data_IF_225419425498
#
_entry.id   IF_225419425498
#
_cell.length_a   1.000
_cell.length_b   1.000
_cell.length_c   1.000
_cell.angle_alpha   90.00
_cell.angle_beta   90.00
_cell.angle_gamma   90.00
#
_symmetry.space_group_name_H-M   'P 1'
#
loop_
_entity.id
_entity.type
_entity.pdbx_description
1 polymer ?
#
# COMPACT_ATOMS: atom_id res chain seq x y z
N UNK A 1 -32.41 -23.11 -1.98
CA UNK A 1 -30.94 -22.23 -1.39
C UNK A 1 -29.60 -22.70 -1.23
N UNK A 2 -29.11 -23.79 -1.15
CA UNK A 2 -27.92 -24.08 -0.88
C UNK A 2 -27.09 -24.33 -2.28
N UNK A 3 -27.93 -24.37 -3.36
CA UNK A 3 -27.33 -24.27 -4.52
C UNK A 3 -26.55 -22.60 -5.77
N UNK A 4 -27.59 -21.75 -4.71
CA UNK A 4 -27.68 -20.19 -5.49
C UNK A 4 -26.38 -19.84 -3.94
N UNK A 5 -26.39 -20.36 -2.89
CA UNK A 5 -25.38 -19.93 -1.91
C UNK A 5 -24.16 -20.61 -2.84
N UNK A 6 -23.66 -22.02 -3.06
CA UNK A 6 -22.69 -22.38 -3.76
C UNK A 6 -22.18 -21.55 -4.82
N UNK A 7 -23.42 -20.79 -5.54
CA UNK A 7 -22.70 -20.39 -6.69
C UNK A 7 -22.40 -19.03 -6.59
N UNK A 8 -23.01 -18.14 -5.86
CA UNK A 8 -22.60 -17.24 -4.78
C UNK A 8 -21.31 -16.81 -4.13
N UNK A 9 -20.82 -18.27 -3.23
CA UNK A 9 -19.59 -18.58 -3.04
C UNK A 9 -18.40 -18.74 -3.70
N UNK A 10 -18.93 -19.21 -5.01
CA UNK A 10 -18.37 -19.41 -5.91
C UNK A 10 -17.92 -18.24 -6.96
N UNK A 11 -18.75 -17.09 -7.29
CA UNK A 11 -18.78 -16.25 -7.44
C UNK A 11 -17.60 -15.25 -6.83
N UNK A 12 -17.87 -15.16 -5.77
CA UNK A 12 -17.03 -14.36 -4.67
C UNK A 12 -15.79 -14.93 -5.21
N UNK A 13 -15.72 -15.80 -4.57
CA UNK A 13 -14.34 -17.15 -4.87
C UNK A 13 -14.61 -16.95 -5.94
N UNK A 14 -14.76 -17.08 -7.22
CA UNK A 14 -14.16 -16.70 -8.39
C UNK A 14 -13.93 -15.03 -8.80
N UNK A 15 -14.00 -14.38 -8.07
CA UNK A 15 -13.86 -12.96 -8.01
C UNK A 15 -12.04 -13.04 -7.47
N UNK A 16 -11.89 -14.00 -6.21
CA UNK A 16 -10.83 -13.75 -5.27
C UNK A 16 -9.99 -14.23 -6.27
N UNK A 17 -10.21 -16.15 -6.41
CA UNK A 17 -9.65 -16.69 -7.27
C UNK A 17 -8.60 -16.31 -8.54
N UNK A 18 -10.07 -15.61 -9.45
CA UNK A 18 -9.62 -15.01 -10.65
C UNK A 18 -8.39 -14.15 -10.80
N UNK A 19 -8.15 -13.20 -9.61
CA UNK A 19 -7.21 -12.26 -9.20
C UNK A 19 -6.27 -13.14 -8.21
N UNK A 20 -6.64 -13.81 -7.38
CA UNK A 20 -5.14 -14.22 -6.45
C UNK A 20 -4.73 -15.56 -6.50
N UNK A 21 -5.50 -16.78 -7.52
CA UNK A 21 -4.57 -17.87 -7.38
C UNK A 21 -4.94 -18.48 -8.93
N UNK A 22 -4.29 -18.71 -9.60
CA UNK A 22 -4.05 -20.17 -10.19
C UNK A 22 -2.61 -20.89 -10.31
N UNK A 23 -2.62 -21.74 -10.04
CA UNK A 23 -1.52 -22.71 -9.87
C UNK A 23 0.06 -22.33 -9.82
N UNK A 24 0.44 -21.80 -8.77
CA UNK A 24 2.11 -21.78 -8.30
C UNK A 24 2.39 -23.06 -7.74
N UNK A 25 2.26 -24.30 -7.73
CA UNK A 25 2.46 -25.55 -6.91
C UNK A 25 2.76 -26.24 -8.45
N UNK A 26 4.11 -25.57 -9.18
CA UNK A 26 4.64 -26.95 -9.98
C UNK A 26 6.12 -26.24 -9.69
N UNK A 27 6.78 -27.46 -8.80
CA UNK A 27 7.94 -27.48 -8.89
C UNK A 27 8.83 -27.93 -10.03
N UNK A 28 8.97 -26.70 -10.45
CA UNK A 28 9.96 -27.26 -12.07
C UNK A 28 11.61 -27.69 -11.40
N UNK A 29 11.87 -29.04 -11.37
CA UNK A 29 12.72 -29.35 -11.13
C UNK A 29 13.97 -28.95 -11.41
N UNK A 30 15.18 -28.54 -11.03
CA UNK A 30 16.89 -28.19 -11.36
C UNK A 30 17.26 -29.17 -13.29
N UNK A 31 16.87 -28.09 -13.85
CA UNK A 31 17.85 -28.79 -14.97
C UNK A 31 19.11 -27.60 -15.27
N UNK A 32 20.20 -28.63 -14.76
CA UNK A 32 21.74 -27.81 -15.15
C UNK A 32 21.68 -27.93 -16.71
N UNK A 33 21.90 -26.74 -17.15
CA UNK A 33 22.85 -26.88 -18.56
C UNK A 33 23.74 -25.66 -18.44
N UNK A 34 24.66 -26.46 -19.29
CA UNK A 34 26.25 -25.92 -19.22
C UNK A 34 26.35 -24.93 -19.67
N UNK A 35 27.51 -23.93 -19.76
CA UNK A 35 28.26 -22.86 -20.27
C UNK A 35 28.37 -22.99 -21.72
N UNK A 36 28.44 -22.15 -22.18
CA UNK A 36 29.35 -21.70 -23.42
C UNK A 36 29.43 -20.09 -23.43
N UNK A 37 30.32 -19.57 -23.56
CA UNK A 37 30.76 -18.31 -23.39
C UNK A 37 31.01 -17.23 -24.56
N UNK A 38 30.35 -15.99 -24.66
CA UNK A 38 30.35 -14.99 -25.35
C UNK A 38 31.10 -13.69 -25.48
N UNK A 39 31.90 -13.86 -26.28
CA UNK A 39 32.67 -12.48 -26.34
C UNK A 39 32.27 -11.29 -26.90
N UNK A 40 33.09 -10.45 -26.02
CA UNK A 40 33.42 -9.17 -26.27
C UNK A 40 33.28 -9.01 -28.22
N UNK A 41 32.38 -7.77 -28.39
CA UNK A 41 32.97 -6.99 -29.52
C UNK A 41 32.40 -5.61 -29.66
N UNK A 42 33.75 -4.53 -29.23
CA UNK A 42 32.78 -3.37 -29.25
C UNK A 42 32.63 -2.98 -31.32
N UNK A 43 31.35 -2.53 -31.03
CA UNK A 43 31.13 -1.39 -32.40
C UNK A 43 30.31 -0.38 -31.55
N UNK A 44 30.67 0.64 -31.45
CA UNK A 44 29.97 2.54 -31.93
C UNK A 44 29.27 2.61 -32.61
N UNK A 45 27.97 2.57 -32.60
CA UNK A 45 27.25 3.28 -33.57
C UNK A 45 26.58 4.47 -32.73
N UNK A 46 26.70 5.63 -33.43
CA UNK A 46 25.84 6.95 -33.33
C UNK A 46 24.54 6.50 -33.92
N UNK A 47 23.50 6.11 -32.82
CA UNK A 47 22.07 6.42 -33.33
C UNK A 47 21.65 8.30 -32.70
N UNK A 48 21.37 8.80 -33.70
CA UNK A 48 20.53 9.92 -33.76
C UNK A 48 19.07 9.90 -33.51
N UNK A 49 19.49 11.32 -32.59
CA UNK A 49 17.71 11.44 -31.57
C UNK A 49 16.92 11.65 -32.55
N UNK A 50 15.84 10.33 -32.87
CA UNK A 50 14.77 10.73 -33.50
C UNK A 50 13.77 11.05 -32.07
N UNK A 51 13.36 12.81 -32.57
CA UNK A 51 12.29 13.46 -32.20
C UNK A 51 10.94 12.03 -31.57
N UNK A 52 10.57 12.34 -30.06
CA UNK A 52 9.23 11.57 -29.74
C UNK A 52 7.57 11.89 -30.47
N UNK A 53 7.33 10.68 -31.10
CA UNK A 53 6.02 10.36 -31.01
C UNK A 53 5.90 10.39 -30.28
N UNK A 54 4.62 11.00 -29.37
CA UNK A 54 3.35 10.67 -28.39
C UNK A 54 2.65 9.42 -28.76
N UNK A 55 2.87 8.42 -27.65
CA UNK A 55 2.14 6.87 -28.11
C UNK A 55 0.75 7.13 -27.82
N UNK A 56 -0.47 6.41 -28.10
CA UNK A 56 -1.60 6.44 -27.76
C UNK A 56 -1.76 6.47 -26.33
N UNK A 57 -2.61 7.19 -25.90
CA UNK A 57 -2.80 7.28 -24.27
C UNK A 57 -3.13 6.13 -23.28
N UNK A 58 -1.86 5.44 -22.85
CA UNK A 58 -1.87 4.41 -22.10
C UNK A 58 -2.54 4.56 -20.85
N UNK A 59 -3.46 3.12 -20.85
CA UNK A 59 -4.50 3.40 -19.45
C UNK A 59 -3.93 3.73 -18.15
N UNK A 60 -3.82 4.68 -17.63
CA UNK A 60 -3.54 5.22 -16.69
C UNK A 60 -3.09 4.48 -15.15
N UNK A 61 -3.87 3.49 -15.06
CA UNK A 61 -3.60 2.51 -14.41
C UNK A 61 -2.55 1.60 -14.71
N UNK A 62 -1.57 1.64 -15.55
CA UNK A 62 -1.32 0.30 -16.82
C UNK A 62 -0.01 0.91 -16.72
N UNK A 63 0.35 2.45 -15.97
CA UNK A 63 1.87 2.72 -16.35
C UNK A 63 2.72 2.39 -15.24
N UNK A 64 3.95 2.21 -15.81
CA UNK A 64 5.32 0.99 -15.27
C UNK A 64 6.00 2.54 -14.80
N UNK A 65 7.14 2.40 -13.74
CA UNK A 65 7.97 3.28 -13.45
C UNK A 65 8.82 3.15 -14.62
N UNK A 66 9.52 4.28 -15.26
CA UNK A 66 10.09 4.41 -15.83
C UNK A 66 11.56 3.93 -15.36
N UNK A 67 12.50 2.84 -15.55
CA UNK A 67 13.24 2.53 -15.40
C UNK A 67 14.79 2.84 -16.05
N UNK A 68 14.59 3.81 -16.52
CA UNK A 68 15.72 4.75 -17.38
C UNK A 68 16.40 5.60 -16.16
N UNK A 69 17.52 5.72 -15.95
CA UNK A 69 18.31 6.42 -15.12
C UNK A 69 18.38 7.58 -15.47
N UNK A 70 17.97 8.78 -15.35
CA UNK A 70 17.86 10.06 -15.92
C UNK A 70 19.58 10.52 -15.46
N UNK A 71 20.42 10.66 -16.13
CA UNK A 71 21.56 11.15 -15.83
C UNK A 71 21.69 12.53 -14.62
N UNK A 72 21.75 12.10 -13.11
CA UNK A 72 21.29 12.80 -12.18
C UNK A 72 23.07 13.43 -12.02
N UNK A 73 23.20 14.76 -11.05
CA UNK A 73 24.87 14.78 -11.08
C UNK A 73 25.86 13.91 -10.98
N UNK A 74 27.11 13.98 -11.61
CA UNK A 74 28.14 13.05 -11.30
C UNK A 74 28.16 12.67 -9.58
N UNK A 75 28.15 11.37 -9.58
CA UNK A 75 28.32 10.57 -8.07
C UNK A 75 29.24 9.33 -7.79
N UNK A 76 30.52 9.59 -8.07
CA UNK A 76 31.43 8.91 -8.03
C UNK A 76 31.71 9.17 -6.60
N UNK A 77 32.00 7.50 -5.66
CA UNK A 77 32.54 7.75 -4.56
C UNK A 77 33.78 6.34 -4.14
N UNK A 78 34.37 6.79 -2.53
CA UNK A 78 35.48 5.73 -2.61
C UNK A 78 35.00 5.09 -1.22
N UNK A 79 34.80 3.43 -1.42
CA UNK A 79 34.67 2.55 -0.02
C UNK A 79 35.77 1.57 -0.37
N UNK A 80 35.83 1.54 0.58
CA UNK A 80 37.56 0.76 0.75
C UNK A 80 38.80 0.69 0.10
N UNK A 81 39.15 1.84 -0.21
CA UNK A 81 40.20 2.00 -0.86
C UNK A 81 39.70 1.90 -3.09
N UNK A 82 38.51 1.21 -3.19
CA UNK A 82 37.93 1.29 -4.21
C UNK A 82 36.94 2.27 -4.67
N UNK A 83 36.85 3.21 -5.94
CA UNK A 83 35.98 3.65 -6.56
C UNK A 83 35.08 3.18 -7.37
N UNK A 84 33.93 3.52 -6.89
CA UNK A 84 32.29 3.09 -7.80
C UNK A 84 31.70 4.55 -8.21
N UNK A 85 31.77 4.27 -9.27
CA UNK A 85 30.10 5.05 -10.12
C UNK A 85 28.89 4.70 -9.98
N UNK A 86 28.48 5.67 -9.24
CA UNK A 86 26.94 5.38 -8.68
C UNK A 86 25.55 6.35 -9.39
N UNK A 87 26.19 7.26 -10.16
CA UNK A 87 25.92 8.41 -10.92
C UNK A 87 24.58 8.10 -11.21
N UNK A 88 24.36 6.71 -12.00
CA UNK A 88 23.04 6.37 -12.92
C UNK A 88 22.41 5.66 -11.55
N UNK A 89 23.01 4.80 -10.60
CA UNK A 89 22.33 4.33 -9.25
C UNK A 89 21.97 4.92 -8.55
N UNK A 90 22.05 6.39 -8.31
CA UNK A 90 21.76 7.73 -7.12
C UNK A 90 20.53 7.82 -7.20
N UNK A 91 19.57 7.91 -7.74
CA UNK A 91 17.74 8.02 -7.73
C UNK A 91 17.64 6.68 -6.87
N UNK A 92 18.06 5.68 -7.03
CA UNK A 92 17.63 4.34 -6.69
C UNK A 92 18.09 4.30 -5.58
N UNK A 93 19.11 4.22 -5.44
CA UNK A 93 19.52 4.12 -3.86
C UNK A 93 18.76 4.64 -2.65
N UNK A 94 18.93 2.93 -1.94
CA UNK A 94 17.66 2.92 -0.44
C UNK A 94 17.41 4.09 0.44
N UNK A 95 18.98 4.93 0.45
CA UNK A 95 18.91 6.08 1.49
C UNK A 95 18.71 7.30 1.06
N UNK A 96 18.20 7.34 -0.52
CA UNK A 96 18.02 8.83 -1.00
C UNK A 96 19.33 9.11 -1.69
N UNK A 97 19.28 10.02 -3.25
CA UNK A 97 20.53 10.20 -3.31
C UNK A 97 21.09 11.46 -2.75
N UNK A 98 20.26 12.19 -2.07
CA UNK A 98 21.42 13.46 -1.05
C UNK A 98 22.47 12.60 -0.44
N UNK A 99 22.35 11.45 0.59
CA UNK A 99 23.20 11.01 1.17
C UNK A 99 24.21 10.66 0.30
N UNK A 100 24.24 10.13 -0.80
CA UNK A 100 25.69 9.83 -1.89
C UNK A 100 25.89 11.03 -1.71
N UNK A 101 25.57 12.17 -2.31
CA UNK A 101 25.73 13.14 -2.90
C UNK A 101 26.91 14.17 -1.68
N UNK A 102 26.66 13.77 -0.43
CA UNK A 102 27.59 14.42 0.41
C UNK A 102 29.25 13.43 0.06
N UNK A 103 28.99 12.54 -0.30
CA UNK A 103 30.34 11.45 -0.58
C UNK A 103 30.73 11.48 -1.94
N UNK A 104 30.35 12.76 -2.59
CA UNK A 104 30.75 12.81 -4.20
C UNK A 104 32.23 13.10 -4.34
N UNK A 105 33.46 12.05 -4.57
CA UNK A 105 34.64 12.49 -4.91
C UNK A 105 35.32 11.88 -3.17
N UNK A 106 34.40 11.27 -2.64
CA UNK A 106 35.17 11.06 -0.96
C UNK A 106 34.88 9.96 -0.80
N UNK A 107 35.57 9.44 0.36
CA UNK A 107 35.94 8.27 1.24
C UNK A 107 34.38 8.37 2.04
N UNK A 108 33.61 7.42 1.57
CA UNK A 108 32.30 7.11 2.11
C UNK A 108 32.49 5.57 3.11
N UNK A 109 33.36 5.23 3.41
CA UNK A 109 33.96 3.41 3.87
C UNK A 109 33.43 3.45 5.18
N UNK A 110 33.98 4.64 6.15
CA UNK A 110 32.93 4.60 7.84
C UNK A 110 31.63 4.90 7.75
N UNK A 111 30.99 5.80 6.88
CA UNK A 111 29.43 5.97 6.73
C UNK A 111 28.86 4.43 6.04
N UNK A 112 29.45 3.76 5.21
CA UNK A 112 29.20 2.36 4.32
C UNK A 112 28.95 1.44 6.00
N UNK A 113 30.15 1.05 6.33
CA UNK A 113 30.55 0.34 7.44
C UNK A 113 29.16 0.83 8.63
N UNK A 114 29.11 2.14 8.55
CA UNK A 114 28.24 2.39 10.07
C UNK A 114 26.75 2.26 9.81
N UNK A 115 26.28 1.92 8.08
CA UNK A 115 24.78 1.48 7.73
C UNK A 115 24.67 0.42 7.98
N UNK A 116 25.42 -0.88 8.11
CA UNK A 116 25.44 -1.97 8.03
C UNK A 116 24.58 -2.81 6.98
N UNK A 117 25.18 -2.00 5.80
CA UNK A 117 24.59 -2.59 4.64
C UNK A 117 24.58 -4.64 4.45
N UNK A 118 23.97 -5.19 3.72
CA UNK A 118 23.77 -6.62 3.76
C UNK A 118 24.53 -6.91 2.46
N UNK A 119 24.91 -8.44 2.72
CA UNK A 119 26.24 -8.77 1.91
C UNK A 119 25.28 -8.27 0.08
N UNK A 120 24.24 -8.53 -0.43
CA UNK A 120 23.87 -8.38 -1.86
C UNK A 120 24.07 -6.82 -1.63
N UNK A 121 24.31 -5.43 -1.15
CA UNK A 121 24.43 -4.65 -1.29
C UNK A 121 26.04 -4.74 -1.43
N UNK A 122 27.09 -4.96 -0.85
CA UNK A 122 28.34 -5.48 -0.75
C UNK A 122 28.74 -5.77 -2.70
N UNK A 123 27.63 -7.05 -2.72
CA UNK A 123 27.81 -7.55 -4.29
C UNK A 123 27.23 -6.58 -4.72
N UNK A 124 26.40 -5.58 -5.08
CA UNK A 124 25.79 -4.65 -5.86
C UNK A 124 27.10 -3.47 -6.39
N UNK A 125 28.39 -3.30 -5.06
CA UNK A 125 28.88 -2.75 -5.76
C UNK A 125 29.83 -2.85 -6.67
N UNK A 126 30.16 -3.97 -7.02
CA UNK A 126 30.74 -4.52 -7.72
C UNK A 126 30.35 -4.20 -9.22
N UNK A 127 29.06 -4.33 -10.05
CA UNK A 127 28.41 -3.42 -10.91
C UNK A 127 28.38 -2.29 -11.11
N UNK A 128 29.35 -1.18 -10.14
CA UNK A 128 29.36 0.36 -10.26
C UNK A 128 31.20 0.22 -9.99
N UNK A 129 31.90 -0.45 -10.26
CA UNK A 129 33.36 -0.07 -9.89
C UNK A 129 34.22 0.38 -11.17
N UNK A 130 34.50 0.87 -10.92
CA UNK A 130 35.69 2.23 -12.03
C UNK A 130 36.75 1.45 -12.57
N UNK A 131 37.28 0.38 -11.49
CA UNK A 131 38.19 0.32 -12.18
C UNK A 131 38.25 -1.62 -11.98
N UNK A 132 38.63 -2.25 -13.13
CA UNK A 132 38.44 -3.71 -13.37
C UNK A 132 39.21 -4.98 -12.25
N UNK A 133 40.52 -4.00 -11.73
CA UNK A 133 41.49 -4.35 -11.04
C UNK A 133 41.82 -4.87 -9.52
N UNK A 134 40.52 -4.41 -9.17
CA UNK A 134 40.88 -5.23 -7.79
C UNK A 134 40.24 -5.81 -7.20
N UNK A 135 40.75 -7.33 -6.79
CA UNK A 135 40.15 -8.56 -6.00
C UNK A 135 39.61 -8.22 -5.32
N UNK A 136 38.32 -8.82 -5.30
CA UNK A 136 37.28 -8.60 -4.07
C UNK A 136 38.08 -8.57 -2.75
N UNK A 137 37.62 -7.49 -1.87
CA UNK A 137 38.17 -7.82 -0.75
C UNK A 137 37.63 -9.42 0.23
N UNK A 138 38.71 -9.81 0.63
CA UNK A 138 38.16 -11.17 1.66
C UNK A 138 37.26 -10.87 2.75
N UNK A 139 36.16 -10.94 2.39
CA UNK A 139 35.05 -10.61 4.01
C UNK A 139 35.93 -11.98 4.92
N UNK A 140 35.76 -11.47 6.10
CA UNK A 140 35.23 -12.84 6.76
C UNK A 140 33.71 -12.94 7.41
N UNK A 141 32.76 -14.14 6.47
CA UNK A 141 31.24 -13.86 6.64
C UNK A 141 30.95 -14.73 8.39
N UNK A 142 30.68 -13.23 9.06
CA UNK A 142 30.00 -13.53 10.10
C UNK A 142 28.56 -13.42 9.94
N UNK A 143 27.51 -14.62 10.52
CA UNK A 143 26.49 -14.96 9.97
C UNK A 143 25.38 -13.92 10.99
N UNK A 144 25.47 -13.23 11.53
CA UNK A 144 24.48 -12.26 12.72
C UNK A 144 23.35 -12.62 12.29
N UNK A 145 22.50 -13.33 12.93
CA UNK A 145 20.83 -13.50 13.01
C UNK A 145 20.23 -11.99 13.14
N UNK A 146 19.68 -11.06 11.84
CA UNK A 146 19.37 -9.89 12.47
C UNK A 146 18.35 -9.30 12.28
N UNK A 147 17.48 -10.21 12.85
CA UNK A 147 15.72 -10.10 13.39
C UNK A 147 15.54 -9.23 14.48
N UNK A 148 16.14 -8.96 15.24
CA UNK A 148 15.99 -7.81 16.74
C UNK A 148 16.31 -6.88 16.52
N UNK A 149 17.88 -6.86 15.46
CA UNK A 149 18.13 -5.31 15.52
C UNK A 149 18.05 -4.24 14.46
N UNK A 150 17.04 -4.86 13.28
CA UNK A 150 16.95 -4.04 12.40
C UNK A 150 15.73 -3.09 12.15
N UNK A 151 14.71 -3.75 13.47
CA UNK A 151 13.21 -3.25 13.40
C UNK A 151 13.24 -1.96 14.23
N UNK A 152 14.25 -1.59 15.20
CA UNK A 152 14.19 -0.54 15.46
C UNK A 152 15.02 0.70 15.21
N UNK A 153 14.38 1.76 15.37
CA UNK A 153 14.81 3.04 14.44
C UNK A 153 15.28 4.08 15.31
N UNK A 154 16.77 4.81 15.55
CA UNK A 154 17.24 5.76 16.40
C UNK A 154 16.37 7.08 17.00
N UNK A 155 15.61 7.01 15.46
CA UNK A 155 14.89 8.50 15.06
C UNK A 155 13.47 8.15 15.98
N UNK A 156 13.03 7.25 16.59
CA UNK A 156 11.76 6.63 17.52
C UNK A 156 12.44 6.49 18.69
N UNK A 157 12.83 7.81 19.58
CA UNK A 157 13.88 7.48 20.45
C UNK A 157 13.20 6.70 21.78
N UNK A 158 11.61 7.39 22.05
CA UNK A 158 11.10 6.96 23.09
C UNK A 158 10.24 5.59 22.54
N UNK A 159 10.06 5.27 21.11
CA UNK A 159 9.14 4.06 20.52
C UNK A 159 8.11 4.43 20.19
N UNK A 160 7.84 5.91 20.64
CA UNK A 160 6.36 5.64 20.57
C UNK A 160 5.21 5.35 18.87
N UNK A 161 6.04 5.60 17.76
CA UNK A 161 5.78 4.75 16.82
C UNK A 161 5.54 3.60 16.71
N UNK A 162 6.29 2.70 17.45
CA UNK A 162 6.90 1.47 17.26
C UNK A 162 5.62 0.78 18.03
N UNK A 163 5.92 1.40 19.40
CA UNK A 163 4.47 0.84 20.68
C UNK A 163 2.98 0.94 19.84
N UNK A 164 2.46 2.40 19.50
CA UNK A 164 1.68 2.32 18.84
C UNK A 164 1.35 1.42 17.59
N UNK A 165 2.44 0.98 16.58
CA UNK A 165 2.19 -0.10 15.79
C UNK A 165 1.69 -1.84 16.26
N UNK A 166 2.67 -1.64 17.20
CA UNK A 166 2.51 -3.27 17.75
C UNK A 166 0.97 -3.20 18.69
N UNK A 167 0.28 -2.22 19.14
CA UNK A 167 -0.96 -2.19 19.89
C UNK A 167 -1.89 -2.14 18.89
N UNK A 168 -1.97 -1.66 17.64
CA UNK A 168 -2.88 -1.04 16.53
C UNK A 168 -2.92 -2.87 15.61
N UNK A 169 -1.87 -3.56 15.44
CA UNK A 169 -2.07 -4.79 14.46
C UNK A 169 -2.60 -5.87 15.62
N UNK A 170 -2.13 -5.60 17.12
CA UNK A 170 -2.88 -6.45 18.40
C UNK A 170 -4.58 -6.12 18.13
N UNK A 171 -4.46 -5.06 18.19
CA UNK A 171 -6.08 -4.06 18.05
C UNK A 171 -6.74 -5.04 17.16
N UNK A 172 -6.32 -4.87 15.56
CA UNK A 172 -6.77 -5.61 14.81
C UNK A 172 -7.40 -6.93 14.55
N UNK A 173 -6.20 -7.89 14.78
CA UNK A 173 -6.29 -9.27 15.28
C UNK A 173 -7.46 -9.49 16.55
N UNK A 174 -7.33 -8.96 17.60
CA UNK A 174 -8.77 -8.95 18.56
C UNK A 174 -9.55 -8.33 18.04
N UNK A 175 -10.04 -7.34 16.86
CA UNK A 175 -10.94 -6.78 16.94
C UNK A 175 -12.28 -8.29 15.35
N UNK A 176 -11.07 -8.27 14.06
CA UNK A 176 -11.15 -9.34 13.32
C UNK A 176 -11.54 -11.04 13.84
N UNK A 177 -10.86 -11.04 14.83
CA UNK A 177 -11.59 -12.65 15.80
C UNK A 177 -12.85 -12.36 16.34
N UNK A 178 -13.36 -10.83 17.14
CA UNK A 178 -14.67 -10.82 17.51
C UNK A 178 -15.43 -11.00 16.02
N UNK A 179 -15.01 -10.44 15.54
CA UNK A 179 -16.23 -10.41 14.02
C UNK A 179 -16.11 -11.92 13.31
N UNK A 180 -15.21 -12.64 13.32
CA UNK A 180 -15.09 -14.82 13.50
C UNK A 180 -16.00 -14.98 14.31
N UNK A 181 -16.01 -14.67 15.77
CA UNK A 181 -16.40 -15.15 16.84
C UNK A 181 -18.22 -14.81 16.94
N UNK A 182 -18.41 -13.98 15.97
CA UNK A 182 -20.20 -13.79 15.90
C UNK A 182 -20.53 -12.47 15.64
N UNK A 183 -19.69 -11.11 16.03
CA UNK A 183 -20.33 -9.87 16.24
C UNK A 183 -19.66 -8.90 14.83
N UNK A 184 -20.35 -9.03 13.87
CA UNK A 184 -20.15 -8.54 12.59
C UNK A 184 -19.46 -7.07 12.91
N UNK A 185 -19.86 -6.11 13.67
CA UNK A 185 -19.24 -4.85 14.11
C UNK A 185 -17.57 -5.02 14.17
N UNK A 186 -17.33 -6.19 14.27
CA UNK A 186 -15.89 -6.33 14.93
C UNK A 186 -15.84 -5.88 16.45
N UNK A 187 -17.13 -5.86 17.10
CA UNK A 187 -17.09 -5.32 18.42
C UNK A 187 -16.61 -3.90 18.84
N UNK A 188 -16.77 -3.20 17.61
CA UNK A 188 -16.93 -1.77 17.97
C UNK A 188 -18.22 -0.78 17.89
N UNK A 189 -19.50 -1.74 18.43
CA UNK A 189 -20.72 -1.32 18.76
C UNK A 189 -21.29 -1.66 20.43
N UNK A 190 -20.01 -3.05 20.78
CA UNK A 190 -20.77 -3.62 21.64
C UNK A 190 -19.48 -4.09 22.80
N UNK A 191 -20.01 -4.59 23.74
CA UNK A 191 -18.78 -4.88 24.94
C UNK A 191 -18.31 -6.38 25.12
N UNK A 192 -17.64 -6.45 23.55
CA UNK A 192 -17.18 -8.38 23.01
C UNK A 192 -19.10 -9.09 23.10
N UNK A 193 -19.57 -8.51 22.24
CA UNK A 193 -21.09 -9.30 22.23
C UNK A 193 -21.69 -8.88 23.33
N UNK A 194 -21.57 -8.59 24.80
CA UNK A 194 -22.44 -7.88 25.43
C UNK A 194 -22.87 -7.01 26.20
N UNK A 195 -23.93 -6.95 25.18
CA UNK A 195 -25.00 -5.24 24.79
C UNK A 195 -24.10 -4.22 24.52
N UNK A 196 -24.16 -3.04 24.21
CA UNK A 196 -24.04 -1.66 23.63
C UNK A 196 -22.80 -1.08 24.19
N UNK A 197 -21.90 -0.78 23.84
CA UNK A 197 -20.47 -0.12 24.74
C UNK A 197 -19.92 0.94 23.86
N UNK A 198 -19.55 2.43 24.10
CA UNK A 198 -18.28 3.23 23.54
C UNK A 198 -17.07 3.05 23.66
N UNK A 199 -16.52 2.43 25.01
CA UNK A 199 -15.27 1.58 25.01
C UNK A 199 -14.91 1.69 24.19
N UNK A 200 -15.22 0.37 23.49
CA UNK A 200 -14.49 -0.23 22.18
C UNK A 200 -14.10 0.82 20.78
N UNK A 201 -14.85 2.29 20.96
CA UNK A 201 -14.78 2.99 20.23
C UNK A 201 -12.97 3.99 20.13
N UNK A 202 -12.76 4.12 21.30
CA UNK A 202 -11.74 4.50 21.96
C UNK A 202 -10.36 4.15 21.88
N UNK A 203 -10.35 3.07 21.47
CA UNK A 203 -9.17 2.06 20.62
C UNK A 203 -9.10 2.36 19.65
N UNK A 204 -9.87 3.15 18.77
CA UNK A 204 -9.35 4.31 17.67
C UNK A 204 -8.62 5.15 17.14
N UNK A 205 -8.07 5.71 18.74
CA UNK A 205 -7.57 6.89 18.82
C UNK A 205 -5.61 6.74 18.40
N UNK A 206 -5.55 5.63 19.03
CA UNK A 206 -4.11 4.94 18.64
C UNK A 206 -3.57 4.91 17.27
N UNK A 207 -4.67 4.17 16.63
CA UNK A 207 -4.79 4.10 15.23
C UNK A 207 -4.53 5.07 14.62
N UNK A 208 -5.21 6.21 14.60
CA UNK A 208 -4.95 8.03 14.14
C UNK A 208 -3.68 8.27 14.91
N UNK A 209 -3.43 7.99 15.88
CA UNK A 209 -2.14 8.22 16.35
C UNK A 209 -1.01 7.60 15.81
N UNK A 210 -1.03 6.22 15.05
CA UNK A 210 -0.05 6.08 14.47
C UNK A 210 0.52 5.79 12.74
N UNK A 211 -0.99 6.69 12.60
CA UNK A 211 -0.73 7.76 11.33
C UNK A 211 -0.47 8.74 11.12
N UNK A 212 -0.35 9.69 12.49
CA UNK A 212 0.16 11.25 12.91
C UNK A 212 1.68 10.65 13.35
N UNK A 213 2.05 9.54 13.76
CA UNK A 213 3.39 9.64 14.32
C UNK A 213 4.24 8.95 13.54
N UNK A 214 4.06 8.73 11.72
CA UNK A 214 4.79 8.14 10.79
C UNK A 214 5.59 10.20 10.02
N UNK A 215 5.21 11.09 10.92
CA UNK A 215 5.79 12.25 10.76
C UNK A 215 7.32 12.72 11.36
N UNK A 216 7.33 11.66 12.62
CA UNK A 216 8.51 11.59 13.26
C UNK A 216 9.52 11.42 12.62
N UNK A 217 9.63 10.10 11.29
CA UNK A 217 11.10 10.41 10.91
C UNK A 217 11.25 11.44 9.36
N UNK A 218 12.30 11.91 9.84
CA UNK A 218 12.50 13.56 9.14
C UNK A 218 13.46 12.53 7.47
N UNK A 219 14.55 11.70 7.79
CA UNK A 219 14.95 11.32 6.78
C UNK A 219 14.13 10.38 5.62
N UNK A 220 13.12 10.24 5.20
CA UNK A 220 11.98 9.88 4.06
C UNK A 220 12.52 10.33 2.90
N UNK A 221 12.93 9.65 1.57
CA UNK A 221 13.13 10.09 0.13
C UNK A 221 12.37 10.91 -0.04
N UNK A 222 12.25 11.64 -1.04
CA UNK A 222 11.53 12.85 -1.38
C UNK A 222 10.71 12.41 -2.77
N UNK A 223 11.33 11.75 -3.86
CA UNK A 223 10.96 10.74 -4.47
C UNK A 223 11.07 9.42 -4.60
N UNK A 224 10.39 8.65 -5.49
CA UNK A 224 9.84 7.15 -5.85
C UNK A 224 11.66 6.82 -5.67
N UNK A 225 11.68 5.85 -5.11
CA UNK A 225 13.21 4.82 -5.41
C UNK A 225 12.78 3.98 -6.20
N UNK A 226 13.51 4.01 -7.37
CA UNK A 226 13.52 2.77 -8.49
C UNK A 226 13.53 1.54 -7.66
N UNK A 227 12.97 0.60 -7.82
CA UNK A 227 13.32 -0.59 -7.89
C UNK A 227 12.80 -1.61 -6.11
N UNK A 228 12.41 -1.09 -5.44
CA UNK A 228 11.91 -1.92 -4.30
C UNK A 228 10.70 -1.08 -3.94
N UNK A 229 9.24 -1.84 -3.47
CA UNK A 229 8.53 -1.10 -2.69
C UNK A 229 9.05 -0.33 -1.25
N UNK A 230 8.76 1.17 -1.38
CA UNK A 230 9.32 1.84 0.15
C UNK A 230 8.56 2.90 -0.01
N UNK A 231 8.86 3.18 1.36
CA UNK A 231 8.13 4.85 1.47
C UNK A 231 8.50 5.96 1.28
N UNK A 232 7.86 6.85 0.25
CA UNK A 232 8.27 8.46 0.31
C UNK A 232 7.33 9.74 0.33
N UNK A 233 7.99 10.62 0.45
CA UNK A 233 6.91 11.67 1.03
C UNK A 233 5.58 11.50 0.75
N UNK A 234 5.56 11.33 -0.55
CA UNK A 234 4.07 11.84 -0.78
C UNK A 234 3.30 10.40 -0.49
N UNK A 235 3.82 9.56 -0.66
CA UNK A 235 3.19 8.00 -0.06
C UNK A 235 2.90 8.61 1.50
N UNK A 236 3.58 8.91 2.48
CA UNK A 236 3.48 8.71 3.43
C UNK A 236 2.58 9.58 3.66
N UNK A 237 2.34 11.25 3.17
CA UNK A 237 1.19 11.99 3.43
C UNK A 237 -0.58 11.31 2.82
N UNK A 238 -0.42 10.99 1.82
CA UNK A 238 -1.07 9.84 1.42
C UNK A 238 -2.04 8.96 2.62
N UNK A 239 -0.95 8.29 2.66
CA UNK A 239 -1.28 6.78 3.93
C UNK A 239 -1.91 7.74 5.23
N UNK A 240 -1.03 8.99 5.36
CA UNK A 240 -2.03 9.47 7.29
C UNK A 240 -3.06 10.21 6.47
N UNK A 241 -3.89 11.04 5.68
CA UNK A 241 -4.66 11.22 5.30
C UNK A 241 -5.44 10.27 5.00
N UNK A 242 -5.48 8.87 4.10
CA UNK A 242 -6.31 8.33 4.36
C UNK A 242 -6.82 7.25 5.36
N UNK A 243 -5.70 7.78 6.17
CA UNK A 243 -5.76 6.73 7.28
C UNK A 243 -6.59 7.38 8.49
N UNK A 244 -6.53 8.53 8.91
CA UNK A 244 -7.14 9.38 9.48
C UNK A 244 -9.03 9.51 8.59
N UNK A 245 -9.17 9.84 7.33
CA UNK A 245 -10.01 9.71 6.74
C UNK A 245 -11.29 8.25 7.40
N UNK A 246 -10.23 7.13 7.32
CA UNK A 246 -10.96 5.83 7.89
C UNK A 246 -10.86 5.88 9.28
N UNK A 247 -10.53 6.31 10.34
CA UNK A 247 -10.35 6.39 11.52
C UNK A 247 -11.80 7.13 11.69
N UNK A 248 -11.82 8.68 10.70
CA UNK A 248 -13.00 9.41 11.30
C UNK A 248 -14.31 8.63 10.75
N UNK A 249 -14.29 7.74 9.44
CA UNK A 249 -15.41 6.97 9.18
C UNK A 249 -16.16 5.85 10.12
N UNK A 250 -15.00 5.15 10.29
CA UNK A 250 -15.53 4.12 11.63
C UNK A 250 -15.78 4.64 12.73
N UNK A 251 -15.63 6.22 13.42
CA UNK A 251 -16.17 6.91 14.15
C UNK A 251 -17.68 7.24 13.78
N UNK A 252 -17.75 7.94 13.09
CA UNK A 252 -19.02 8.21 12.52
C UNK A 252 -19.87 6.92 12.49
N UNK A 253 -19.26 5.47 11.63
CA UNK A 253 -19.96 4.73 11.31
C UNK A 253 -20.62 4.10 13.12
N UNK A 254 -19.39 4.01 14.36
CA UNK A 254 -20.13 3.82 15.17
C UNK A 254 -20.35 4.06 15.92
N UNK A 255 -20.40 5.52 16.33
CA UNK A 255 -22.06 6.23 16.44
C UNK A 255 -23.19 6.22 15.97
N UNK A 256 -23.08 6.34 14.76
CA UNK A 256 -24.37 5.88 13.93
C UNK A 256 -25.12 3.91 14.24
N UNK A 257 -24.17 3.82 14.79
CA UNK A 257 -24.80 2.17 15.71
C UNK A 257 -24.90 2.09 16.20
N UNK A 258 -24.31 3.03 17.43
CA UNK A 258 -24.92 3.20 18.77
C UNK A 258 -26.19 3.36 19.19
N UNK A 259 -26.78 4.22 18.30
CA UNK A 259 -27.63 5.22 18.24
C UNK A 259 -28.86 5.15 16.78
N UNK A 260 -28.99 3.47 16.58
CA UNK A 260 -29.57 3.22 15.43
C UNK A 260 -31.00 4.49 14.97
N UNK A 261 -31.92 4.25 16.31
CA UNK A 261 -33.01 4.97 15.86
C UNK A 261 -33.20 6.53 16.05
N UNK A 262 -31.93 7.05 16.04
CA UNK A 262 -31.74 8.75 16.02
C UNK A 262 -31.38 8.88 14.71
N UNK A 263 -32.01 9.57 14.39
CA UNK A 263 -32.16 10.27 12.23
C UNK A 263 -31.34 11.52 12.81
N UNK A 264 -31.31 12.09 13.86
CA UNK A 264 -30.19 13.17 13.75
C UNK A 264 -28.77 12.59 13.72
N UNK A 265 -28.65 11.40 14.98
CA UNK A 265 -27.37 10.87 14.69
C UNK A 265 -26.60 10.55 13.56
N UNK A 266 -27.76 9.73 12.28
CA UNK A 266 -27.58 9.03 11.42
C UNK A 266 -27.33 10.15 10.45
N UNK A 267 -28.18 10.88 10.06
CA UNK A 267 -27.66 11.86 9.34
C UNK A 267 -26.20 12.39 9.54
N UNK A 268 -26.05 13.33 10.65
CA UNK A 268 -24.45 13.42 11.04
C UNK A 268 -23.59 12.56 11.01
N UNK A 269 -23.94 11.72 10.96
CA UNK A 269 -22.61 10.35 10.74
C UNK A 269 -22.36 10.15 9.27
N UNK A 270 -23.56 9.92 8.74
CA UNK A 270 -23.55 9.75 7.16
C UNK A 270 -23.25 11.36 5.98
N UNK A 271 -23.25 12.49 6.69
CA UNK A 271 -22.84 13.71 5.97
C UNK A 271 -21.32 13.72 6.77
N UNK A 272 -20.50 13.72 7.84
CA UNK A 272 -19.53 13.59 8.52
C UNK A 272 -18.77 12.57 7.63
N UNK A 273 -19.31 11.49 7.78
CA UNK A 273 -18.72 10.15 6.44
C UNK A 273 -17.83 11.10 5.22
N UNK A 274 -19.13 10.97 4.70
CA UNK A 274 -18.63 11.55 3.74
C UNK A 274 -18.25 13.03 2.67
N UNK A 275 -18.21 14.15 3.94
CA UNK A 275 -17.25 14.90 3.90
C UNK A 275 -16.20 14.37 4.14
N UNK A 276 -15.79 13.94 4.86
CA UNK A 276 -14.37 13.32 5.37
C UNK A 276 -13.59 12.52 4.14
N UNK A 277 -14.58 11.65 3.29
CA UNK A 277 -14.13 11.46 1.89
C UNK A 277 -13.82 12.54 1.14
N UNK A 278 -14.36 13.81 0.94
CA UNK A 278 -13.90 14.17 -0.25
C UNK A 278 -12.89 15.19 0.56
N UNK A 279 -12.52 15.84 1.83
CA UNK A 279 -12.05 16.37 2.08
C UNK A 279 -10.64 15.67 2.16
N UNK A 280 -9.96 14.39 1.90
CA UNK A 280 -9.31 13.52 1.75
C UNK A 280 -9.12 13.48 0.62
N UNK A 281 -9.72 13.41 -0.24
CA UNK A 281 -9.38 13.59 -1.58
C UNK A 281 -8.56 14.72 -2.50
N UNK A 282 -9.42 15.82 -1.91
CA UNK A 282 -8.56 17.15 -1.98
C UNK A 282 -7.56 17.20 -1.22
N UNK A 283 -7.24 16.52 0.24
CA UNK A 283 -6.54 16.68 0.75
C UNK A 283 -5.26 16.09 0.41
N UNK A 284 -5.15 14.64 -0.69
CA UNK A 284 -4.34 13.78 -0.90
C UNK A 284 -3.73 14.56 -2.46
N UNK A 285 -5.12 15.62 -3.48
CA UNK A 285 -4.23 16.12 -4.51
C UNK A 285 -3.45 17.26 -3.93
N UNK A 286 -3.82 18.01 -3.32
CA UNK A 286 -2.69 18.86 -2.30
C UNK A 286 -1.92 18.84 -2.18
N UNK A 287 -1.19 17.22 -1.46
CA UNK A 287 -0.43 16.91 -1.02
C UNK A 287 0.57 16.64 -2.43
N UNK A 288 -0.09 15.81 -3.39
CA UNK A 288 0.43 15.33 -4.66
C UNK A 288 1.09 16.69 -5.27
N UNK A 289 0.39 17.80 -5.91
CA UNK A 289 0.90 19.09 -6.06
C UNK A 289 1.88 19.67 -5.37
N UNK A 290 2.02 19.60 -4.20
CA UNK A 290 3.07 20.33 -3.17
C UNK A 290 4.38 19.41 -3.00
N UNK A 291 4.35 18.08 -3.19
CA UNK A 291 5.34 17.13 -3.11
C UNK A 291 5.81 16.21 -4.26
N UNK A 292 4.87 16.54 -5.54
CA UNK A 292 5.69 15.69 -6.51
C UNK A 292 4.70 17.17 -7.66
N UNK A 293 6.24 17.91 -8.21
CA UNK A 293 5.27 18.78 -9.14
C UNK A 293 5.27 18.06 -10.18
N UNK A 294 6.25 17.00 -11.30
CA UNK A 294 6.70 16.80 -12.43
C UNK A 294 6.27 15.55 -12.70
N UNK A 295 5.66 14.40 -11.83
CA UNK A 295 5.47 13.22 -11.75
C UNK A 295 3.79 13.43 -11.78
N UNK A 296 3.37 12.63 -13.04
CA UNK A 296 1.90 12.43 -13.56
C UNK A 296 1.27 10.67 -12.87
N UNK A 297 2.39 10.08 -12.23
CA UNK A 297 1.89 8.71 -11.96
C UNK A 297 1.12 8.13 -10.32
N UNK A 298 -0.31 7.44 -10.27
CA UNK A 298 -0.88 7.01 -9.19
C UNK A 298 0.29 6.24 -8.35
N UNK A 299 0.02 6.82 -6.95
CA UNK A 299 0.72 5.83 -5.68
C UNK A 299 1.01 4.32 -6.37
N UNK A 300 0.22 4.00 -6.47
CA UNK A 300 -0.19 2.29 -6.54
C UNK A 300 -0.47 1.67 -8.24
N UNK A 301 -0.06 2.49 -8.92
CA UNK A 301 0.22 2.01 -10.25
C UNK A 301 1.80 2.21 -11.00
N UNK A 302 2.56 2.77 -10.64
CA UNK A 302 4.01 3.00 -9.99
C UNK A 302 4.83 1.75 -9.19
N UNK A 303 3.99 1.45 -8.46
CA UNK A 303 4.52 0.77 -7.68
C UNK A 303 5.88 -0.66 -7.78
N UNK A 304 6.91 -0.24 -7.65
CA UNK A 304 7.89 -1.20 -8.23
C UNK A 304 7.96 -2.69 -7.96
N UNK A 305 7.51 -4.03 -9.03
CA UNK A 305 7.57 -4.90 -8.30
C UNK A 305 8.96 -6.01 -8.74
N UNK A 306 9.16 -7.01 -8.10
CA UNK A 306 9.98 -8.27 -8.35
C UNK A 306 10.83 -8.46 -9.76
N UNK A 307 12.23 -8.85 -9.53
CA UNK A 307 12.84 -9.08 -10.65
C UNK A 307 12.03 -10.78 -11.62
N UNK A 308 11.74 -10.08 -12.73
CA UNK A 308 11.27 -11.67 -13.35
C UNK A 308 9.46 -11.50 -13.48
N UNK A 309 8.99 -10.75 -12.29
CA UNK A 309 7.32 -10.72 -12.92
C UNK A 309 6.92 -10.12 -14.00
N UNK A 310 5.88 -11.19 -14.73
CA UNK A 310 5.43 -10.58 -15.73
C UNK A 310 4.64 -9.63 -15.83
N UNK A 311 5.10 -9.07 -17.06
CA UNK A 311 3.87 -7.70 -17.11
C UNK A 311 2.37 -8.37 -16.76
N UNK A 312 1.96 -9.07 -17.23
CA UNK A 312 0.31 -9.72 -17.08
C UNK A 312 0.62 -9.82 -15.67
N UNK A 313 1.08 -10.42 -15.19
CA UNK A 313 1.28 -10.29 -13.43
C UNK A 313 0.77 -9.13 -12.89
N UNK A 314 1.87 -8.24 -13.43
CA UNK A 314 1.76 -7.09 -13.00
C UNK A 314 0.55 -5.91 -13.06
N UNK A 315 0.23 -6.08 -14.71
CA UNK A 315 -1.52 -5.90 -14.58
C UNK A 315 -2.31 -6.42 -13.90
N UNK A 316 -2.51 -7.57 -13.44
CA UNK A 316 -3.58 -8.17 -12.48
C UNK A 316 -3.44 -7.52 -11.20
N UNK A 317 -2.23 -7.69 -10.58
CA UNK A 317 -2.19 -6.57 -9.25
C UNK A 317 -2.38 -5.08 -9.24
N UNK A 318 -2.04 -4.63 -10.67
CA UNK A 318 -2.31 -2.67 -10.43
C UNK A 318 -3.76 -2.86 -10.67
N UNK A 319 -5.01 -3.48 -11.57
CA UNK A 319 -6.42 -3.80 -11.78
C UNK A 319 -6.84 -4.22 -10.14
N UNK A 320 -6.62 -4.74 -9.46
CA UNK A 320 -7.08 -5.34 -8.16
C UNK A 320 -6.83 -4.24 -7.18
N UNK A 321 -5.62 -3.76 -6.90
CA UNK A 321 -5.59 -2.59 -6.52
C UNK A 321 -6.24 -1.54 -6.60
N UNK A 322 -6.33 -1.07 -8.11
CA UNK A 322 -7.17 0.37 -8.79
C UNK A 322 -8.38 -0.25 -8.07
N UNK A 323 -9.25 -1.06 -8.55
CA UNK A 323 -10.51 -1.53 -7.94
C UNK A 323 -10.58 -1.57 -6.30
N UNK A 324 -9.70 -1.94 -5.66
CA UNK A 324 -10.29 -2.59 -4.25
C UNK A 324 -9.90 -0.57 -3.73
N UNK A 325 -9.21 0.23 -4.23
CA UNK A 325 -9.79 1.75 -3.93
C UNK A 325 -10.92 2.50 -3.94
N UNK A 326 -12.17 1.88 -5.37
CA UNK A 326 -12.82 2.31 -4.86
C UNK A 326 -13.85 1.96 -4.10
N UNK A 327 -13.43 0.28 -4.08
CA UNK A 327 -14.56 -0.53 -3.24
C UNK A 327 -13.92 0.23 -1.59
N UNK A 328 -12.90 0.94 -1.27
CA UNK A 328 -12.67 0.95 0.43
C UNK A 328 -13.05 2.36 0.17
N UNK A 329 -13.27 3.36 -0.70
CA UNK A 329 -14.01 4.78 -0.49
C UNK A 329 -15.52 3.80 -0.57
N UNK A 330 -16.08 3.72 -0.89
CA UNK A 330 -17.71 3.25 -0.93
C UNK A 330 -18.18 2.62 0.43
N UNK A 331 -17.14 1.70 1.04
CA UNK A 331 -16.95 1.20 2.34
C UNK A 331 -17.00 2.01 3.38
N UNK A 332 -16.09 3.36 3.44
CA UNK A 332 -16.01 4.65 4.10
C UNK A 332 -17.53 5.32 3.84
N UNK A 333 -18.01 6.03 2.71
CA UNK A 333 -19.88 6.51 2.56
C UNK A 333 -20.51 5.11 2.87
N UNK A 334 -20.65 4.21 3.09
CA UNK A 334 -21.94 2.97 3.08
C UNK A 334 -22.59 3.65 4.92
N UNK A 335 -21.77 3.79 5.59
CA UNK A 335 -21.96 4.25 7.44
C UNK A 335 -22.97 2.89 7.68
N UNK A 336 -23.26 1.86 7.22
CA UNK A 336 -23.64 0.76 7.87
C UNK A 336 -22.87 -0.09 8.74
N UNK A 337 -21.94 -0.43 8.53
CA UNK A 337 -21.38 -1.53 9.54
C UNK A 337 -19.71 -0.97 9.85
N UNK A 338 -19.08 -0.54 11.00
CA UNK A 338 -17.82 -0.21 11.50
C UNK A 338 -16.52 -0.73 11.24
N UNK A 339 -17.14 -1.97 10.93
CA UNK A 339 -16.37 -3.17 10.06
C UNK A 339 -15.23 -2.81 8.98
N UNK A 340 -16.21 -2.36 8.25
CA UNK A 340 -15.91 -1.59 6.99
C UNK A 340 -14.83 -0.85 6.34
N UNK A 341 -14.97 0.55 7.11
CA UNK A 341 -14.06 1.84 7.06
C UNK A 341 -12.54 1.03 8.59
N UNK A 342 -12.85 -0.24 9.39
CA UNK A 342 -12.08 -0.28 9.97
C UNK A 342 -11.25 -1.50 9.67
N UNK A 343 -11.84 -2.12 8.34
CA UNK A 343 -10.78 -3.34 6.84
C UNK A 343 -9.95 -2.48 5.99
N UNK A 344 -10.47 -1.47 6.13
CA UNK A 344 -9.87 -0.26 4.94
C UNK A 344 -8.45 -0.12 5.40
N UNK A 345 -8.75 0.26 7.36
CA UNK A 345 -7.46 1.25 7.55
C UNK A 345 -6.46 -0.23 7.65
N UNK A 346 -6.84 -1.02 7.99
CA UNK A 346 -6.17 -2.30 8.01
C UNK A 346 -5.26 -2.31 7.04
N UNK A 347 -5.59 -2.42 5.81
CA UNK A 347 -4.96 -2.49 4.44
C UNK A 347 -4.04 -0.96 4.21
N UNK A 348 -4.58 0.35 4.53
CA UNK A 348 -3.54 1.00 4.78
C UNK A 348 -2.18 0.97 6.07
N UNK A 349 -2.32 0.49 6.98
CA UNK A 349 -1.22 0.56 7.69
C UNK A 349 -0.57 -1.17 7.64
N UNK A 350 -1.51 -1.82 7.47
CA UNK A 350 -0.28 -3.20 6.85
C UNK A 350 0.46 -2.52 5.54
N UNK A 351 0.26 -2.01 4.40
CA UNK A 351 1.14 -1.09 3.36
C UNK A 351 2.00 -0.66 3.57
N UNK A 352 2.02 -0.10 5.01
CA UNK A 352 3.17 0.72 5.93
C UNK A 352 4.29 0.18 6.52
N UNK A 353 3.92 -1.12 6.72
CA UNK A 353 4.56 -1.85 7.46
C UNK A 353 4.95 -2.75 6.76
N UNK A 354 4.49 -3.29 5.63
CA UNK A 354 5.39 -3.84 4.61
C UNK A 354 6.29 -3.76 3.68
N UNK A 355 6.16 -2.31 3.64
CA UNK A 355 7.15 -1.41 3.11
C UNK A 355 8.28 -0.87 3.90
N UNK A 356 7.81 -0.85 5.05
CA UNK A 356 9.30 -0.97 6.36
C UNK A 356 9.77 -2.22 6.28
N UNK A 357 9.47 -3.20 6.08
CA UNK A 357 10.07 -4.22 6.34
C UNK A 357 10.82 -4.84 4.89
N UNK A 358 10.34 -4.24 3.85
CA UNK A 358 10.86 -4.23 2.49
C UNK A 358 12.39 -3.92 2.57
N UNK A 359 12.22 -2.34 2.88
CA UNK A 359 13.50 -1.45 3.28
C UNK A 359 14.46 -2.32 4.41
N UNK A 360 13.79 -2.70 5.51
CA UNK A 360 15.06 -3.38 6.64
C UNK A 360 15.91 -4.74 5.95
N UNK A 361 14.92 -4.98 4.45
CA UNK A 361 15.35 -6.38 4.01
C UNK A 361 14.99 -7.64 4.82
N UNK A 362 13.67 -7.31 5.48
CA UNK A 362 13.27 -8.75 5.86
C UNK A 362 11.89 -9.43 5.25
N UNK A 363 11.79 -8.73 4.11
CA UNK A 363 10.49 -9.05 3.58
C UNK A 363 11.16 -8.50 2.02
N UNK A 364 10.51 -9.71 0.44
CA UNK A 364 10.94 -9.50 -0.70
C UNK A 364 10.05 -8.59 -1.07
N UNK A 365 9.95 -8.13 -2.14
CA UNK A 365 9.48 -7.00 -2.75
C UNK A 365 8.20 -8.17 -3.39
N UNK A 366 7.82 -9.66 -3.98
CA UNK A 366 7.19 -10.08 -4.36
C UNK A 366 6.24 -10.66 -2.66
N UNK A 367 7.08 -10.43 -1.36
CA UNK A 367 6.24 -10.77 -0.24
C UNK A 367 5.47 -9.66 -0.22
N UNK A 368 5.92 -8.31 -0.37
CA UNK A 368 5.17 -6.82 0.10
C UNK A 368 3.85 -7.29 -0.99
N UNK A 369 4.17 -7.33 -2.13
CA UNK A 369 2.90 -7.86 -3.08
C UNK A 369 1.71 -8.73 -2.43
N UNK A 370 2.36 -10.27 -2.28
CA UNK A 370 1.46 -10.59 -1.46
C UNK A 370 1.01 -10.48 -0.05
N UNK A 371 1.41 -10.21 1.00
CA UNK A 371 0.87 -9.01 1.88
C UNK A 371 -0.39 -8.18 1.91
N UNK A 372 0.18 -7.02 0.94
CA UNK A 372 -0.85 -6.42 0.75
C UNK A 372 -2.07 -6.59 -0.03
N UNK A 373 -2.05 -7.26 -0.91
CA UNK A 373 -3.22 -8.33 -1.45
C UNK A 373 -4.04 -9.25 -0.46
N UNK A 374 -2.91 -10.05 0.39
CA UNK A 374 -4.22 -10.44 1.57
C UNK A 374 -4.55 -9.37 2.55
N UNK A 375 -4.07 -8.34 3.03
CA UNK A 375 -4.66 -7.31 3.52
C UNK A 375 -6.12 -6.56 2.90
N UNK A 376 -5.56 -6.58 1.44
CA UNK A 376 -6.90 -6.07 0.46
C UNK A 376 -7.87 -6.97 0.16
N UNK A 377 -8.10 -8.03 0.67
CA UNK A 377 -8.89 -9.09 0.72
C UNK A 377 -9.62 -8.89 2.82
N UNK A 378 -9.64 -8.50 3.08
CA UNK A 378 -10.11 -8.23 4.52
C UNK A 378 -11.37 -7.00 4.53
N UNK A 379 -11.80 -6.04 3.95
CA UNK A 379 -13.12 -5.65 3.12
C UNK A 379 -13.82 -6.51 2.66
N UNK A 380 -13.43 -7.53 1.59
CA UNK A 380 -14.27 -8.47 1.23
C UNK A 380 -15.08 -9.63 2.06
N UNK A 381 -14.20 -9.91 3.17
CA UNK A 381 -14.50 -10.56 3.90
C UNK A 381 -15.19 -10.30 5.32
N UNK A 382 -15.42 -8.96 5.73
CA UNK A 382 -15.98 -7.79 5.96
C UNK A 382 -17.75 -7.80 4.87
N UNK A 383 -17.80 -7.93 3.72
CA UNK A 383 -18.66 -7.46 3.53
C UNK A 383 -19.65 -9.02 3.11
N UNK A 384 -18.65 -10.14 2.87
CA UNK A 384 -19.43 -11.04 2.52
C UNK A 384 -20.43 -11.83 4.02
N UNK A 385 -19.61 -11.53 5.46
CA UNK A 385 -20.08 -11.13 6.66
C UNK A 385 -21.00 -10.82 6.90
N UNK A 386 -21.05 -9.51 6.23
CA UNK A 386 -22.15 -8.59 6.48
C UNK A 386 -23.84 -9.34 5.67
N UNK A 387 -23.63 -9.44 4.66
CA UNK A 387 -24.33 -9.92 3.71
C UNK A 387 -24.86 -11.03 4.56
N UNK A 388 -24.33 -12.20 4.89
CA UNK A 388 -24.84 -13.13 5.29
C UNK A 388 -25.26 -12.97 6.76
N UNK A 389 -25.21 -12.16 7.58
CA UNK A 389 -26.00 -11.80 8.57
C UNK A 389 -27.11 -11.16 8.74
N UNK A 390 -26.98 -10.02 7.71
CA UNK A 390 -28.44 -9.16 7.32
C UNK A 390 -29.00 -10.14 6.58
N UNK A 391 -28.92 -10.91 5.10
CA UNK A 391 -29.56 -11.34 4.13
C UNK A 391 -29.84 -10.38 3.46
N UNK A 392 -28.83 -9.78 3.03
CA UNK A 392 -29.28 -8.53 2.13
C UNK A 392 -28.48 -8.43 1.10
N UNK A 393 -28.47 -7.44 -0.51
CA UNK A 393 -27.98 -7.79 -1.37
C UNK A 393 -26.97 -6.38 -1.79
N UNK A 394 -26.44 -5.76 -0.48
CA UNK A 394 -26.14 -4.53 -0.46
C UNK A 394 -24.42 -4.52 -0.91
N UNK A 395 -23.86 -6.15 -0.35
CA UNK A 395 -22.34 -6.29 -0.76
C UNK A 395 -22.59 -6.22 -2.14
N UNK A 396 -22.68 -7.28 -2.91
CA UNK A 396 -22.62 -7.75 -4.71
C UNK A 396 -22.95 -6.00 -5.22
N UNK A 397 -24.46 -5.71 -4.86
CA UNK A 397 -24.93 -4.15 -5.28
C UNK A 397 -23.44 -2.86 -5.16
N UNK A 398 -22.77 -3.05 -4.20
CA UNK A 398 -21.58 -2.45 -4.06
C UNK A 398 -20.40 -2.91 -4.82
N UNK A 399 -19.94 -3.79 -5.15
CA UNK A 399 -19.26 -4.19 -5.64
C UNK A 399 -19.49 -3.59 -7.20
N UNK A 400 -20.46 -4.41 -8.39
CA UNK A 400 -20.98 -3.92 -9.38
C UNK A 400 -20.85 -2.71 -9.81
N UNK A 401 -21.66 -1.47 -8.19
CA UNK A 401 -21.04 -0.19 -8.37
C UNK A 401 -19.79 0.30 -9.06
N UNK A 402 -18.99 0.08 -7.80
CA UNK A 402 -17.55 -0.27 -7.38
C UNK A 402 -17.16 -0.25 -8.69
N UNK A 403 -17.24 -1.51 -9.60
CA UNK A 403 -16.68 -1.76 -10.76
C UNK A 403 -16.99 -0.77 -11.90
N UNK A 404 -18.85 -0.19 -12.04
CA UNK A 404 -18.87 0.90 -12.71
C UNK A 404 -17.95 2.35 -12.85
N UNK A 405 -17.59 2.47 -11.67
CA UNK A 405 -16.70 3.81 -11.25
C UNK A 405 -15.39 3.32 -11.41
N UNK A 406 -15.18 2.27 -11.46
CA UNK A 406 -13.52 2.48 -11.68
C UNK A 406 -13.23 1.94 -13.12
N UNK A 407 -14.16 1.39 -14.39
CA UNK A 407 -14.57 1.19 -15.19
C UNK A 407 -14.68 3.23 -16.19
N UNK A 408 -15.67 3.69 -15.22
CA UNK A 408 -16.01 5.12 -15.54
C UNK A 408 -14.11 5.92 -15.44
N UNK A 409 -13.54 5.63 -14.55
CA UNK A 409 -12.35 6.42 -14.37
C UNK A 409 -11.23 6.15 -15.21
N UNK A 410 -11.65 4.05 -15.71
CA UNK A 410 -10.26 3.95 -16.84
C UNK A 410 -10.68 4.65 -18.29
N UNK A 411 -12.11 5.49 -18.26
CA UNK A 411 -11.96 6.00 -19.33
C UNK A 411 -12.07 7.42 -19.60
N UNK A 412 -10.83 7.87 -18.41
CA UNK A 412 -10.69 9.55 -18.54
C UNK A 412 -11.40 9.86 -17.90
N UNK A 413 -12.69 9.76 -17.03
CA UNK A 413 -13.38 10.66 -15.73
C UNK A 413 -12.23 10.84 -14.85
N UNK A 414 -12.48 12.27 -14.40
CA UNK A 414 -12.33 12.51 -13.36
C UNK A 414 -12.85 12.25 -12.08
N UNK A 415 -11.68 12.14 -11.09
CA UNK A 415 -12.78 11.47 -9.64
C UNK A 415 -13.45 12.47 -9.58
N UNK A 416 -13.49 13.47 -9.06
CA UNK A 416 -14.47 14.59 -8.45
C UNK A 416 -15.75 14.29 -9.62
N UNK A 417 -15.87 14.15 -10.47
CA UNK A 417 -17.13 13.96 -11.36
C UNK A 417 -17.65 12.72 -11.23
N UNK A 418 -16.71 11.28 -10.54
CA UNK A 418 -17.14 10.52 -10.30
C UNK A 418 -18.07 10.33 -8.71
N UNK A 419 -17.44 10.91 -7.71
CA UNK A 419 -17.43 11.11 -6.06
C UNK A 419 -18.18 11.80 -5.48
N UNK A 420 -18.38 13.12 -6.36
CA UNK A 420 -19.03 14.43 -5.83
C UNK A 420 -21.03 13.91 -6.22
N UNK A 421 -21.44 13.70 -7.30
CA UNK A 421 -23.06 12.90 -7.32
C UNK A 421 -22.49 11.98 -6.29
N UNK A 422 -22.09 10.95 -6.11
CA UNK A 422 -21.98 9.52 -5.38
C UNK A 422 -22.53 10.47 -3.66
N UNK A 423 -21.55 11.12 -3.24
CA UNK A 423 -21.28 11.81 -1.87
C UNK A 423 -22.71 12.81 -1.84
N UNK A 424 -23.15 13.23 -2.86
CA UNK A 424 -24.36 14.26 -2.89
C UNK A 424 -25.59 12.95 -2.80
N UNK A 425 -25.45 12.11 -3.58
CA UNK A 425 -27.16 11.51 -3.54
C UNK A 425 -26.65 10.59 -2.15
N UNK A 426 -25.76 9.98 -1.87
CA UNK A 426 -25.54 9.45 -0.34
C UNK A 426 -26.30 10.34 0.76
N UNK A 427 -25.91 12.00 0.81
CA UNK A 427 -26.43 12.64 1.65
C UNK A 427 -27.96 12.90 1.74
N UNK A 428 -28.39 13.40 0.04
CA UNK A 428 -29.86 13.48 -0.03
C UNK A 428 -30.88 12.54 0.19
N UNK A 429 -30.29 11.31 -0.06
CA UNK A 429 -31.31 10.16 0.22
C UNK A 429 -31.42 9.48 1.60
N UNK A 430 -29.78 9.74 1.79
CA UNK A 430 -29.92 9.28 4.03
C UNK A 430 -30.11 7.31 3.16
N UNK A 431 -30.60 6.94 4.47
CA UNK A 431 -31.09 5.74 4.60
C UNK A 431 -32.33 5.43 3.89
N UNK A 432 -32.63 5.70 3.07
CA UNK A 432 -34.08 5.11 2.20
C UNK A 432 -33.37 4.13 1.47
N UNK A 433 -32.52 4.04 0.71
CA UNK A 433 -31.76 2.76 0.23
C UNK A 433 -31.02 2.01 0.67
N UNK A 434 -30.88 2.12 1.87
CA UNK A 434 -29.80 1.27 2.76
C UNK A 434 -30.28 0.75 3.62
N UNK A 435 -31.31 -0.62 3.77
CA UNK A 435 -31.27 -1.04 4.85
C UNK A 435 -30.20 -1.26 6.14
N UNK A 436 -30.87 -0.42 7.28
CA UNK A 436 -30.40 -0.28 8.28
C UNK A 436 -31.02 -0.78 9.41
N UNK A 437 -32.01 -1.05 9.32
CA UNK A 437 -33.26 -1.19 10.61
C UNK A 437 -32.55 -2.44 10.91
N UNK A 438 -32.04 -3.70 10.59
CA UNK A 438 -31.27 -4.82 10.66
C UNK A 438 -30.24 -5.15 11.56
N UNK A 439 -29.86 -3.80 11.89
CA UNK A 439 -28.72 -3.54 12.94
C UNK A 439 -29.24 -2.96 14.55
N UNK A 440 -30.63 -2.51 14.21
CA UNK A 440 -31.01 -2.07 15.47
C UNK A 440 -31.70 -2.73 16.29
N UNK A 441 -31.67 -4.29 16.26
CA UNK A 441 -32.46 -5.42 16.88
C UNK A 441 -31.92 -5.98 17.85
N UNK A 442 -30.81 -6.42 17.87
CA UNK A 442 -30.01 -6.88 18.70
C UNK A 442 -28.82 -6.59 19.07
#
# INVERSE_FOLDING_TARGET
MSHLLSILVCLAAATVTCFTLPTFFKTESIVTSRSKPYQRDHHILFQTVKANSVSPSLDRFEQFANSTPDAGAPCVLTIEGSRYNLTAWAKSHPGGERILAKFNEKDATKSFRAAHHSMAAYEMLQDFAIDDSLQPPTYSLYSIPRWRAKLFTKEDRIGVHKYLGMFCLLNFIFRFYQMLLGDPSAGLGTRVGKGPSAFPVLFLVPHGMLSVSALIFPHIPRERVVGKPMIWQEYRIHNLIFGVRSVICTLFCALSFRYPTNLGVRRLSISGSCLSVLAANIGADLATKKLQPHETGSTTATMPYWEGCSVKTQKKFKQFYAYSQFLATLSCVAVINPAWPLSVLLAIQIASLLMTLVRKGLLSAKGYHMGYTASLIAPYFVGIRSMLYMKNLQFPIMLAFGYVLFQARRRGLNKYMLWVPVIVARIAIGDRLLDWSSWAVH
#
